data_IF_572352014429
#
_entry.id   IF_572352014429
#
_cell.length_a   1.000
_cell.length_b   1.000
_cell.length_c   1.000
_cell.angle_alpha   90.00
_cell.angle_beta   90.00
_cell.angle_gamma   90.00
#
_symmetry.space_group_name_H-M   'P 1'
#
loop_
_entity.id
_entity.type
_entity.pdbx_description
1 polymer ?
#
# COMPACT_ATOMS: atom_id res chain seq x y z
N UNK A 1 19.85 35.41 -3.68
CA UNK A 1 18.75 34.69 -2.82
C UNK A 1 18.20 35.34 -1.61
N UNK A 2 18.56 36.77 -1.48
CA UNK A 2 18.53 37.80 -0.25
C UNK A 2 17.27 38.45 -0.51
N UNK A 3 16.68 38.67 -1.34
CA UNK A 3 14.85 39.48 -1.45
C UNK A 3 13.60 39.26 -1.83
N UNK A 4 13.49 37.53 -1.25
CA UNK A 4 12.39 37.17 -1.15
C UNK A 4 11.58 37.06 0.47
N UNK A 5 12.43 37.47 1.63
CA UNK A 5 11.95 37.89 2.74
C UNK A 5 11.53 38.80 3.48
N UNK A 6 11.28 39.63 2.59
CA UNK A 6 11.25 41.10 2.62
C UNK A 6 10.14 41.46 2.62
N UNK A 7 9.23 40.96 1.72
CA UNK A 7 7.48 41.61 1.77
C UNK A 7 6.28 40.79 2.01
N UNK A 8 6.76 40.57 3.29
CA UNK A 8 5.68 39.73 3.97
C UNK A 8 5.07 40.53 5.70
N UNK A 9 5.26 41.86 5.35
CA UNK A 9 4.61 42.49 6.15
C UNK A 9 3.67 43.85 5.54
N UNK A 10 2.97 43.71 5.26
CA UNK A 10 1.63 44.42 5.21
C UNK A 10 0.67 43.46 5.33
N UNK A 11 0.01 44.30 6.23
CA UNK A 11 -1.57 44.12 6.54
C UNK A 11 -2.41 44.23 5.79
N UNK A 12 -2.84 43.14 5.15
CA UNK A 12 -4.15 43.29 4.25
C UNK A 12 -5.52 42.86 5.28
N UNK A 13 -6.12 44.16 5.81
CA UNK A 13 -7.30 43.69 6.28
C UNK A 13 -8.43 43.68 4.81
N UNK A 14 -8.65 42.21 4.59
CA UNK A 14 -9.68 42.10 3.52
C UNK A 14 -11.08 42.00 4.62
N UNK A 15 -11.59 43.15 3.78
CA UNK A 15 -13.10 43.34 3.68
C UNK A 15 -14.18 42.53 3.15
N UNK A 16 -14.38 41.36 3.42
CA UNK A 16 -14.55 39.74 2.96
C UNK A 16 -16.42 40.86 2.53
N UNK A 17 -17.19 41.32 1.26
CA UNK A 17 -18.08 41.99 1.50
C UNK A 17 -19.54 40.55 2.23
N UNK A 18 -20.38 41.00 2.65
CA UNK A 18 -21.25 40.81 3.13
C UNK A 18 -22.60 39.84 2.48
N UNK A 19 -22.41 39.17 1.32
CA UNK A 19 -23.53 38.58 1.06
C UNK A 19 -23.32 37.23 0.47
N UNK A 20 -22.48 36.05 1.49
CA UNK A 20 -22.76 34.29 1.56
C UNK A 20 -22.89 34.27 2.87
N UNK A 21 -24.10 33.72 3.38
CA UNK A 21 -24.66 33.36 4.25
C UNK A 21 -24.48 32.09 4.60
N UNK A 22 -23.25 31.70 5.31
CA UNK A 22 -23.28 30.14 5.47
C UNK A 22 -22.26 29.34 5.81
N UNK A 23 -21.28 30.57 5.79
CA UNK A 23 -20.05 29.46 6.51
C UNK A 23 -19.27 29.72 7.64
N UNK A 24 -19.50 28.62 8.68
CA UNK A 24 -19.07 29.22 10.18
C UNK A 24 -17.61 29.33 10.25
N UNK A 25 -17.77 30.52 11.06
CA UNK A 25 -16.10 31.08 11.32
C UNK A 25 -15.64 30.40 12.35
N UNK A 26 -14.23 29.82 11.87
CA UNK A 26 -13.54 28.99 12.83
C UNK A 26 -13.21 29.87 13.34
N UNK A 27 -12.49 29.66 14.32
CA UNK A 27 -11.81 30.68 15.27
C UNK A 27 -9.97 30.63 14.99
N UNK A 28 -9.28 31.87 14.64
CA UNK A 28 -8.11 31.54 13.47
C UNK A 28 -7.11 30.86 14.72
N UNK A 29 -7.21 30.78 16.34
CA UNK A 29 -6.92 29.99 16.69
C UNK A 29 -6.84 28.17 16.37
N UNK A 30 -8.05 28.22 15.80
CA UNK A 30 -7.82 26.59 15.46
C UNK A 30 -7.06 26.24 14.13
N UNK A 31 -7.01 27.03 13.57
CA UNK A 31 -6.28 27.12 11.96
C UNK A 31 -5.04 26.87 12.66
N UNK A 32 -4.60 27.81 13.51
CA UNK A 32 -3.07 27.84 13.54
C UNK A 32 -2.42 26.68 14.66
N UNK A 33 -3.39 25.76 14.82
CA UNK A 33 -3.13 24.38 15.34
C UNK A 33 -2.89 23.43 14.90
N UNK A 34 -3.63 23.59 13.38
CA UNK A 34 -3.29 22.73 12.28
C UNK A 34 -2.12 22.56 11.23
N UNK A 35 -1.31 23.48 11.20
CA UNK A 35 0.04 23.92 10.46
C UNK A 35 1.36 23.44 11.02
N UNK A 36 1.41 22.94 12.31
CA UNK A 36 2.47 22.77 12.99
C UNK A 36 3.02 21.31 13.38
N UNK A 37 1.99 20.10 13.14
CA UNK A 37 2.41 18.95 13.06
C UNK A 37 2.02 18.25 11.85
N UNK A 38 3.90 17.71 11.73
CA UNK A 38 3.89 16.88 10.32
C UNK A 38 2.85 16.10 10.26
N UNK A 39 1.91 15.96 9.11
CA UNK A 39 1.12 14.96 9.34
C UNK A 39 1.83 13.50 9.13
N UNK A 40 1.88 13.16 9.80
CA UNK A 40 2.08 11.32 10.39
C UNK A 40 0.98 10.81 10.19
N UNK A 41 0.85 10.04 8.85
CA UNK A 41 -0.11 9.38 8.33
C UNK A 41 -0.54 8.04 8.80
N UNK A 42 0.27 7.76 10.03
CA UNK A 42 -0.12 6.79 10.92
C UNK A 42 -0.64 7.32 12.49
N UNK A 43 -1.66 6.63 12.63
CA UNK A 43 -2.26 7.18 13.84
C UNK A 43 -1.50 6.40 15.23
N UNK A 44 -1.82 6.99 16.08
CA UNK A 44 -0.93 6.58 17.27
C UNK A 44 -1.82 5.13 17.37
N UNK A 45 -3.04 5.33 17.59
CA UNK A 45 -3.96 4.20 17.57
C UNK A 45 -3.77 3.15 16.93
N UNK A 46 -3.26 3.08 15.39
CA UNK A 46 -3.07 1.87 14.53
C UNK A 46 -2.09 1.75 14.97
N UNK A 47 -0.73 2.34 15.27
CA UNK A 47 0.67 2.36 15.82
C UNK A 47 0.96 0.93 16.89
N UNK A 48 1.71 0.03 16.54
CA UNK A 48 2.59 -0.60 17.23
C UNK A 48 3.81 -0.53 18.45
N UNK A 49 3.36 -0.67 19.52
CA UNK A 49 5.50 -0.30 19.72
C UNK A 49 6.02 -1.16 20.04
N UNK A 50 7.36 -0.73 19.19
CA UNK A 50 8.44 -1.55 18.86
C UNK A 50 9.18 -1.07 20.26
N UNK A 51 9.99 -2.10 21.39
CA UNK A 51 10.57 -1.84 22.23
C UNK A 51 11.96 -2.55 22.33
N UNK A 52 12.74 -1.86 22.97
CA UNK A 52 13.96 -2.77 22.95
C UNK A 52 14.99 -2.27 24.52
N UNK A 53 15.71 -3.34 24.91
CA UNK A 53 16.31 -2.38 26.45
C UNK A 53 17.74 -2.63 26.33
N UNK A 54 18.23 -2.23 26.41
CA UNK A 54 20.10 -2.06 26.63
C UNK A 54 20.54 -0.89 27.66
N UNK A 55 21.18 -1.19 28.06
CA UNK A 55 22.06 -0.62 29.72
C UNK A 55 21.68 -0.08 30.98
N UNK A 56 20.54 -1.51 30.87
CA UNK A 56 19.23 -1.04 31.84
C UNK A 56 18.14 0.34 31.68
N UNK A 57 18.63 0.53 30.63
CA UNK A 57 17.28 1.30 29.80
C UNK A 57 16.46 1.19 28.67
N UNK A 58 15.12 1.71 28.55
CA UNK A 58 13.99 1.08 27.81
C UNK A 58 13.73 2.12 26.82
N UNK A 59 13.86 1.16 25.53
CA UNK A 59 13.30 2.39 24.44
C UNK A 59 11.79 1.63 23.74
N UNK A 60 11.52 2.81 23.53
CA UNK A 60 10.17 2.43 23.01
C UNK A 60 9.81 3.49 21.69
N UNK A 61 9.25 2.99 20.74
CA UNK A 61 9.01 3.44 19.70
C UNK A 61 7.54 3.56 18.71
N UNK A 62 6.90 4.33 18.28
CA UNK A 62 5.79 3.86 17.65
C UNK A 62 6.18 3.53 16.16
N UNK A 63 5.06 2.27 15.69
CA UNK A 63 5.67 2.35 14.17
C UNK A 63 4.36 1.33 13.29
N UNK A 64 4.29 1.75 12.06
CA UNK A 64 3.35 1.57 11.20
C UNK A 64 3.70 0.24 10.98
N UNK A 65 2.07 -0.97 11.55
CA UNK A 65 2.81 -2.56 11.47
C UNK A 65 2.99 -3.03 10.63
N UNK A 66 3.01 -2.39 9.24
CA UNK A 66 3.05 -3.05 7.69
C UNK A 66 4.44 -2.07 7.52
N UNK A 67 5.15 -1.20 8.05
CA UNK A 67 6.83 -0.78 7.99
C UNK A 67 7.55 -1.32 8.11
N UNK A 68 7.65 -2.33 8.97
CA UNK A 68 8.34 -2.87 10.11
C UNK A 68 9.58 -3.53 9.51
N UNK A 69 9.41 -3.95 8.40
CA UNK A 69 10.17 -4.86 7.60
C UNK A 69 11.40 -3.46 6.55
N UNK A 70 10.48 -2.03 5.81
CA UNK A 70 11.29 -1.31 5.84
C UNK A 70 11.85 -0.88 6.35
N UNK A 71 11.27 -0.59 7.51
CA UNK A 71 12.50 0.13 8.98
C UNK A 71 13.24 -0.90 9.24
N UNK A 72 13.57 -1.88 9.40
CA UNK A 72 14.52 -2.96 9.54
C UNK A 72 15.52 -2.68 8.27
N UNK A 73 15.33 -2.50 7.21
CA UNK A 73 15.96 -1.83 6.14
C UNK A 73 16.78 -1.26 6.13
N UNK A 74 16.23 0.02 7.04
CA UNK A 74 16.11 1.11 6.81
C UNK A 74 16.20 2.64 5.85
N UNK A 75 15.03 1.43 5.32
CA UNK A 75 14.20 2.11 3.65
C UNK A 75 13.12 2.51 3.92
N UNK A 76 12.89 3.50 5.22
CA UNK A 76 11.41 4.05 5.29
C UNK A 76 11.50 5.69 5.22
N UNK A 77 10.76 6.16 5.40
CA UNK A 77 9.86 7.56 5.84
C UNK A 77 9.45 7.70 7.25
N UNK A 78 10.40 8.64 8.19
CA UNK A 78 9.91 8.38 9.44
C UNK A 78 7.99 9.34 9.29
N UNK A 79 7.76 10.28 8.11
CA UNK A 79 6.47 10.96 8.37
C UNK A 79 5.35 9.70 8.00
N UNK A 80 5.62 8.98 7.59
CA UNK A 80 4.42 7.86 6.78
C UNK A 80 4.85 6.73 7.75
N UNK A 81 6.04 6.10 8.16
CA UNK A 81 5.97 5.01 8.44
C UNK A 81 5.89 4.71 10.34
N UNK A 82 6.46 5.51 10.74
CA UNK A 82 6.13 6.37 12.60
C UNK A 82 5.30 7.09 12.94
N UNK A 83 4.69 6.96 13.89
CA UNK A 83 3.13 7.42 14.32
C UNK A 83 4.01 8.66 15.03
N UNK A 84 5.12 8.53 15.93
CA UNK A 84 6.16 9.98 16.12
C UNK A 84 7.39 9.67 15.79
N UNK A 85 8.02 11.00 16.05
CA UNK A 85 9.40 11.19 16.14
C UNK A 85 10.30 11.27 17.25
N UNK A 86 9.68 10.53 17.85
CA UNK A 86 10.20 10.58 19.42
C UNK A 86 10.06 9.23 20.14
N UNK A 87 11.59 8.97 20.45
CA UNK A 87 11.63 7.75 22.01
C UNK A 87 11.43 7.83 22.91
N UNK A 88 10.73 6.75 23.05
CA UNK A 88 9.63 7.13 24.24
C UNK A 88 10.67 5.92 25.85
N UNK A 89 10.61 5.91 26.95
CA UNK A 89 10.94 5.31 28.05
C UNK A 89 9.60 4.36 28.13
N UNK A 90 8.31 4.81 28.01
CA UNK A 90 6.79 4.44 28.10
C UNK A 90 6.26 5.10 27.01
N UNK A 91 5.47 4.46 25.98
CA UNK A 91 5.11 5.14 24.65
C UNK A 91 3.58 5.64 25.33
N UNK A 92 2.65 4.37 25.88
CA UNK A 92 1.22 4.29 26.65
C UNK A 92 1.36 6.03 27.56
N UNK A 93 2.28 6.12 27.88
CA UNK A 93 2.66 7.02 29.16
C UNK A 93 2.98 8.15 28.18
N UNK A 94 3.99 8.36 27.12
CA UNK A 94 4.43 9.71 26.98
C UNK A 94 5.85 9.89 27.15
N UNK A 95 6.20 8.97 27.95
CA UNK A 95 7.57 9.38 28.94
C UNK A 95 8.52 9.23 27.83
N UNK A 96 9.13 10.66 27.81
CA UNK A 96 10.32 10.46 26.40
C UNK A 96 11.73 10.10 27.11
N UNK A 97 12.63 9.62 26.06
CA UNK A 97 13.68 9.37 26.19
C UNK A 97 14.42 11.09 26.08
N UNK A 98 15.81 10.78 27.27
CA UNK A 98 16.76 12.26 27.08
C UNK A 98 17.47 12.22 25.80
N UNK A 99 18.40 12.77 25.27
CA UNK A 99 19.44 13.08 24.23
C UNK A 99 20.06 12.22 25.14
N UNK A 100 21.03 12.54 26.60
CA UNK A 100 21.96 11.39 27.14
C UNK A 100 22.09 9.86 26.53
N UNK A 101 20.38 9.35 27.24
CA UNK A 101 20.52 8.26 27.14
C UNK A 101 20.31 7.30 25.54
N UNK A 102 20.01 8.42 24.31
CA UNK A 102 20.23 8.24 23.45
C UNK A 102 21.36 8.46 22.57
N UNK A 103 22.26 9.20 22.58
CA UNK A 103 23.80 9.00 22.92
C UNK A 103 24.64 7.82 23.66
N UNK A 104 24.33 7.60 24.25
CA UNK A 104 25.18 6.70 25.41
C UNK A 104 24.38 5.14 24.67
N UNK A 105 23.69 4.58 24.38
CA UNK A 105 23.12 3.48 23.67
C UNK A 105 23.69 3.48 22.38
N UNK A 106 23.02 4.40 21.39
CA UNK A 106 23.14 4.38 19.98
C UNK A 106 23.90 5.09 19.56
N UNK A 107 24.34 5.84 20.27
CA UNK A 107 26.06 6.69 19.70
C UNK A 107 25.02 7.60 19.18
N UNK A 108 23.84 8.07 18.32
CA UNK A 108 23.26 9.09 17.52
C UNK A 108 21.88 9.25 18.39
N UNK A 109 21.76 10.80 17.98
CA UNK A 109 20.12 11.10 18.72
C UNK A 109 19.31 11.14 16.94
N UNK A 110 19.43 10.73 15.59
CA UNK A 110 19.42 10.52 14.61
C UNK A 110 18.14 9.39 14.60
N UNK A 111 16.52 9.85 14.69
CA UNK A 111 15.66 9.08 14.97
C UNK A 111 15.18 7.66 13.96
N UNK A 112 15.97 8.17 12.52
CA UNK A 112 16.07 7.06 11.45
C UNK A 112 16.78 6.01 11.87
N UNK A 113 18.25 6.26 12.14
CA UNK A 113 19.20 5.33 13.04
C UNK A 113 18.37 4.51 14.13
N UNK A 114 17.78 4.97 15.07
CA UNK A 114 17.44 4.83 16.51
C UNK A 114 16.56 3.67 15.88
N UNK A 115 15.14 4.07 15.37
CA UNK A 115 14.16 3.24 14.77
C UNK A 115 14.38 2.00 14.50
N UNK A 116 15.50 2.13 13.23
CA UNK A 116 15.80 0.88 12.36
C UNK A 116 16.62 0.09 13.49
N UNK A 117 17.37 0.27 14.42
CA UNK A 117 18.22 -0.41 15.23
C UNK A 117 17.11 -1.23 16.49
N UNK A 118 16.08 -0.33 16.97
CA UNK A 118 15.13 -0.66 17.98
C UNK A 118 13.95 -1.46 17.07
N UNK A 119 13.67 -1.75 15.98
CA UNK A 119 12.88 -2.83 15.26
C UNK A 119 13.79 -4.17 14.54
N UNK A 120 14.65 -3.91 14.48
CA UNK A 120 16.47 -4.74 14.10
C UNK A 120 15.99 -5.47 15.59
N UNK A 121 16.87 -5.27 16.79
CA UNK A 121 17.11 -5.75 17.87
C UNK A 121 16.49 -6.16 18.76
N UNK A 122 14.92 -4.90 18.58
CA UNK A 122 14.23 -5.11 20.24
C UNK A 122 12.77 -6.30 19.97
N UNK A 123 11.82 -5.90 20.32
CA UNK A 123 10.32 -6.63 20.32
C UNK A 123 9.74 -6.15 19.82
N UNK A 124 8.98 -6.16 19.00
CA UNK A 124 7.29 -6.07 18.91
C UNK A 124 6.27 -6.81 19.40
N UNK A 125 5.49 -5.11 19.96
CA UNK A 125 4.28 -5.84 20.77
C UNK A 125 3.14 -5.39 20.03
N UNK A 126 2.69 -6.98 20.05
CA UNK A 126 1.11 -6.59 19.67
C UNK A 126 0.50 -6.80 20.34
N UNK A 127 -0.75 -6.25 20.37
CA UNK A 127 -1.87 -6.94 20.96
C UNK A 127 -2.42 -8.21 20.65
N UNK A 128 -3.47 -9.01 20.88
CA UNK A 128 -4.00 -9.93 20.18
C UNK A 128 -5.03 -10.18 19.30
N UNK A 129 -5.68 -8.72 19.51
CA UNK A 129 -6.25 -8.42 18.57
C UNK A 129 -6.17 -7.88 17.30
N UNK A 130 -4.93 -6.70 17.31
CA UNK A 130 -3.81 -5.91 16.11
C UNK A 130 -3.01 -7.13 15.56
N UNK A 131 -2.70 -8.39 16.28
CA UNK A 131 -1.83 -9.40 15.35
C UNK A 131 -2.73 -10.23 14.96
N UNK A 132 -4.30 -10.56 14.87
CA UNK A 132 -5.21 -11.13 14.28
C UNK A 132 -5.92 -10.49 13.12
N UNK A 133 -5.86 -9.02 13.59
CA UNK A 133 -6.07 -8.34 12.16
C UNK A 133 -5.44 -8.34 11.03
N UNK A 134 -3.85 -8.12 11.42
CA UNK A 134 -2.69 -8.01 10.56
C UNK A 134 -2.75 -9.26 9.98
N UNK A 135 -2.73 -10.41 10.48
CA UNK A 135 -2.42 -12.16 10.14
C UNK A 135 -3.56 -12.02 9.09
N UNK A 136 -5.13 -11.64 9.46
CA UNK A 136 -6.28 -11.73 8.32
C UNK A 136 -6.03 -10.58 7.05
N UNK A 137 -5.35 -9.30 7.45
CA UNK A 137 -5.36 -8.39 6.58
C UNK A 137 -4.24 -9.21 5.47
N UNK A 138 -2.94 -9.52 5.81
CA UNK A 138 -2.51 -10.53 4.92
C UNK A 138 -2.12 -11.66 4.00
N UNK A 139 -3.48 -12.59 5.29
CA UNK A 139 -3.88 -13.58 4.26
C UNK A 139 -4.74 -13.49 3.38
N UNK A 140 -5.68 -12.42 3.39
CA UNK A 140 -6.78 -12.06 2.36
C UNK A 140 -5.60 -11.16 1.42
N UNK A 141 -4.79 -10.27 1.66
CA UNK A 141 -3.75 -10.22 0.53
C UNK A 141 -3.30 -11.11 -0.50
N UNK A 142 -3.08 -12.45 -0.02
CA UNK A 142 -1.58 -13.32 -0.57
C UNK A 142 -3.44 -13.91 -1.61
N UNK A 143 -4.17 -14.14 -0.72
CA UNK A 143 -5.65 -15.23 -1.67
C UNK A 143 -6.09 -14.16 -3.07
N UNK A 144 -5.93 -12.54 -2.60
CA UNK A 144 -6.70 -11.86 -3.66
C UNK A 144 -5.28 -11.80 -4.58
N UNK A 145 -4.17 -11.82 -4.34
CA UNK A 145 -2.95 -12.46 -5.32
C UNK A 145 -2.72 -13.27 -5.88
N UNK A 146 -3.14 -14.26 -5.23
CA UNK A 146 -2.97 -15.76 -5.82
C UNK A 146 -4.29 -15.86 -7.11
N UNK A 147 -5.79 -15.02 -6.77
CA UNK A 147 -6.75 -15.60 -7.73
C UNK A 147 -6.47 -14.40 -8.88
N UNK A 148 -5.70 -13.06 -8.85
CA UNK A 148 -5.48 -12.23 -9.68
C UNK A 148 -4.34 -13.35 -10.18
N UNK A 149 -3.67 -13.76 -10.31
CA UNK A 149 -2.20 -14.03 -11.20
C UNK A 149 -2.85 -15.89 -11.62
N UNK A 150 -3.46 -16.35 -11.10
CA UNK A 150 -3.02 -17.55 -11.27
C UNK A 150 -4.59 -18.53 -11.96
N UNK A 151 -4.33 -19.39 -12.86
CA UNK A 151 -5.44 -19.93 -13.16
C UNK A 151 -5.40 -21.22 -12.82
N UNK A 152 -6.44 -22.53 -12.76
CA UNK A 152 -6.31 -23.78 -13.07
C UNK A 152 -6.14 -24.23 -14.29
N UNK A 153 -4.59 -25.16 -14.74
CA UNK A 153 -4.24 -24.94 -16.22
C UNK A 153 -4.81 -25.83 -16.76
N UNK A 154 -5.50 -27.01 -15.92
CA UNK A 154 -7.10 -27.90 -16.76
C UNK A 154 -8.07 -27.39 -17.53
N UNK A 155 -8.78 -26.48 -16.60
CA UNK A 155 -9.98 -25.46 -17.27
C UNK A 155 -9.75 -23.82 -18.10
N UNK A 156 -8.52 -23.91 -17.74
CA UNK A 156 -7.89 -22.02 -18.03
C UNK A 156 -9.10 -21.34 -17.39
N UNK A 157 -9.52 -21.34 -16.24
CA UNK A 157 -10.25 -20.62 -15.42
C UNK A 157 -9.47 -20.12 -14.69
N UNK A 158 -10.01 -19.07 -13.69
CA UNK A 158 -9.47 -18.34 -12.46
C UNK A 158 -9.62 -19.22 -11.23
N UNK A 159 -9.23 -19.06 -10.54
CA UNK A 159 -9.40 -19.65 -8.81
C UNK A 159 -10.64 -19.18 -7.83
N UNK A 160 -11.40 -19.11 -7.78
CA UNK A 160 -12.09 -18.36 -6.78
C UNK A 160 -11.18 -18.17 -5.29
N UNK A 161 -11.50 -17.20 -5.25
CA UNK A 161 -10.73 -16.55 -3.70
C UNK A 161 -11.18 -17.45 -2.34
N UNK A 162 -12.25 -18.28 -2.43
CA UNK A 162 -12.47 -19.08 -1.27
C UNK A 162 -12.09 -20.19 -1.68
N UNK A 163 -11.83 -20.53 -3.13
CA UNK A 163 -11.08 -22.03 -3.20
C UNK A 163 -9.78 -21.80 -2.79
N UNK A 164 -9.25 -21.12 -3.13
CA UNK A 164 -7.86 -20.50 -2.57
C UNK A 164 -8.03 -20.88 -0.96
N UNK A 165 -8.74 -19.91 -0.49
CA UNK A 165 -8.86 -19.82 1.03
C UNK A 165 -8.50 -21.58 1.67
N UNK A 166 -9.67 -21.98 1.67
CA UNK A 166 -9.59 -23.47 1.72
C UNK A 166 -8.84 -24.30 1.59
N UNK A 167 -7.92 -24.25 0.39
CA UNK A 167 -6.84 -24.63 -0.27
C UNK A 167 -5.53 -24.74 1.01
N UNK A 168 -5.56 -23.44 1.48
CA UNK A 168 -4.39 -22.37 2.64
C UNK A 168 -4.70 -23.15 4.28
N UNK A 169 -5.68 -23.71 4.29
CA UNK A 169 -6.35 -24.15 5.26
C UNK A 169 -6.06 -25.64 5.32
N UNK A 170 -6.44 -26.23 4.24
CA UNK A 170 -6.24 -27.73 4.33
C UNK A 170 -4.38 -28.10 4.29
N UNK A 171 -4.15 -27.18 3.57
CA UNK A 171 -2.29 -27.15 3.86
C UNK A 171 -1.77 -26.18 4.89
N UNK A 172 -2.91 -26.32 6.03
CA UNK A 172 -1.93 -25.51 7.36
C UNK A 172 -0.94 -24.41 6.99
N UNK A 173 -1.32 -23.89 5.95
CA UNK A 173 -0.02 -22.43 5.56
C UNK A 173 -0.04 -21.57 6.72
N UNK A 174 1.13 -21.13 7.22
CA UNK A 174 1.10 -20.25 7.85
C UNK A 174 1.77 -19.14 7.62
N UNK A 175 1.16 -18.31 7.96
CA UNK A 175 1.45 -16.39 7.62
C UNK A 175 1.93 -16.17 8.55
N UNK A 176 3.30 -15.16 7.98
CA UNK A 176 3.70 -14.39 9.01
C UNK A 176 3.25 -12.88 8.55
N UNK A 177 2.58 -12.27 9.99
CA UNK A 177 2.06 -10.98 9.80
C UNK A 177 2.63 -9.78 9.23
N UNK A 178 3.69 -9.80 9.61
CA UNK A 178 5.18 -8.99 9.88
C UNK A 178 5.94 -8.88 8.24
N UNK A 179 5.98 -9.98 7.34
CA UNK A 179 6.67 -10.14 6.19
C UNK A 179 5.08 -9.84 5.12
N UNK A 180 5.75 -8.70 3.63
CA UNK A 180 5.33 -9.05 2.92
C UNK A 180 4.41 -10.05 2.28
N UNK A 181 3.53 -9.58 1.69
CA UNK A 181 2.93 -10.52 0.97
C UNK A 181 3.32 -11.35 -0.57
N UNK A 182 3.78 -10.83 -1.28
CA UNK A 182 4.98 -10.94 -1.98
C UNK A 182 6.07 -12.15 -2.11
N UNK A 183 6.66 -11.66 -0.28
CA UNK A 183 8.21 -12.98 -0.03
C UNK A 183 7.57 -13.85 0.26
N UNK A 184 5.98 -13.62 0.89
CA UNK A 184 5.59 -15.33 1.20
C UNK A 184 4.71 -15.98 0.05
N UNK A 185 4.47 -15.59 -1.20
CA UNK A 185 3.63 -15.73 -2.04
C UNK A 185 4.38 -16.84 -2.62
N UNK A 186 5.55 -17.27 -2.98
CA UNK A 186 6.29 -18.06 -3.43
C UNK A 186 5.98 -19.60 -2.01
N UNK A 187 5.99 -18.82 -0.99
CA UNK A 187 6.17 -20.65 0.00
C UNK A 187 5.11 -20.74 -0.16
N UNK A 188 4.16 -20.11 -0.32
CA UNK A 188 2.34 -20.09 -0.11
C UNK A 188 2.03 -21.84 -1.07
N UNK A 189 2.65 -20.80 -2.53
CA UNK A 189 2.35 -21.61 -3.60
C UNK A 189 2.91 -23.08 -3.72
N UNK A 190 3.51 -23.44 -3.11
CA UNK A 190 4.60 -24.45 -3.27
C UNK A 190 3.38 -24.93 -2.25
N UNK A 191 2.99 -25.09 -1.33
CA UNK A 191 2.22 -25.87 -0.45
C UNK A 191 0.91 -26.21 -0.82
N UNK A 192 0.35 -25.12 -1.85
CA UNK A 192 -0.97 -25.23 -2.43
C UNK A 192 -0.86 -25.88 -3.75
N UNK A 193 0.22 -26.23 -4.62
CA UNK A 193 0.38 -26.93 -5.33
C UNK A 193 -0.03 -28.67 -5.67
N UNK A 194 -0.05 -29.24 -4.54
CA UNK A 194 -0.53 -30.60 -3.59
C UNK A 194 -1.94 -30.21 -3.54
N UNK A 195 -2.41 -29.49 -3.87
CA UNK A 195 -4.38 -29.82 -3.45
C UNK A 195 -4.91 -29.36 -4.11
N UNK A 196 -4.58 -27.98 -4.67
CA UNK A 196 -5.08 -27.47 -5.95
C UNK A 196 -4.05 -27.42 -7.59
N UNK A 197 -4.61 -27.78 -8.42
CA UNK A 197 -3.61 -27.47 -9.71
C UNK A 197 -4.00 -26.14 -9.77
N UNK A 198 -2.76 -25.37 -9.71
CA UNK A 198 -2.57 -23.61 -10.04
C UNK A 198 -1.19 -23.54 -10.63
N UNK A 199 -1.54 -22.56 -11.82
CA UNK A 199 -0.36 -22.06 -12.47
C UNK A 199 -0.41 -20.77 -12.31
N UNK A 200 0.08 -20.23 -11.94
CA UNK A 200 0.59 -18.77 -12.31
C UNK A 200 0.89 -18.40 -13.87
N UNK A 201 0.57 -17.59 -14.13
CA UNK A 201 0.20 -17.03 -16.15
C UNK A 201 0.10 -15.81 -16.38
N UNK A 202 0.20 -15.18 -17.26
CA UNK A 202 -0.22 -13.97 -17.97
C UNK A 202 -0.68 -14.77 -18.87
N UNK A 203 -1.63 -14.00 -19.51
CA UNK A 203 -2.52 -13.76 -20.47
C UNK A 203 -2.52 -12.66 -21.93
N UNK A 204 -2.66 -12.89 -22.59
CA UNK A 204 -2.14 -11.84 -24.11
C UNK A 204 -3.38 -11.71 -24.75
N UNK A 205 -4.66 -10.61 -24.26
CA UNK A 205 -5.33 -10.25 -25.20
C UNK A 205 -5.16 -9.22 -26.19
N UNK A 206 -5.54 -9.93 -27.62
CA UNK A 206 -5.69 -8.77 -28.54
C UNK A 206 -7.02 -8.54 -28.56
N UNK A 207 -7.05 -6.62 -28.74
CA UNK A 207 -7.60 -5.84 -28.48
C UNK A 207 -8.15 -4.88 -29.51
N UNK A 208 -9.32 -4.63 -30.33
CA UNK A 208 -9.69 -3.79 -31.80
C UNK A 208 -10.75 -2.45 -30.78
N UNK A 209 -10.29 -1.59 -30.97
CA UNK A 209 -11.28 -0.68 -31.10
C UNK A 209 -11.36 0.48 -32.04
N UNK A 210 -12.77 0.85 -32.10
CA UNK A 210 -13.29 1.67 -32.95
C UNK A 210 -12.62 3.25 -32.31
N UNK A 211 -11.78 4.58 -33.55
CA UNK A 211 -11.50 5.87 -32.71
C UNK A 211 -12.09 6.45 -31.57
N UNK A 212 -14.05 5.78 -32.41
CA UNK A 212 -14.37 6.98 -30.47
C UNK A 212 -14.41 6.10 -29.22
N UNK A 213 -14.46 4.93 -29.37
CA UNK A 213 -14.10 4.33 -28.44
C UNK A 213 -12.69 4.52 -27.17
N UNK A 214 -11.99 4.50 -28.04
CA UNK A 214 -10.28 4.42 -27.69
C UNK A 214 -9.82 5.36 -26.64
N UNK A 215 -10.93 6.68 -27.14
CA UNK A 215 -10.48 7.72 -25.44
C UNK A 215 -11.02 7.66 -24.46
N UNK A 216 -12.31 6.60 -24.32
CA UNK A 216 -13.07 6.12 -23.27
C UNK A 216 -12.49 4.90 -22.98
N UNK A 217 -11.59 4.17 -23.26
CA UNK A 217 -11.01 2.64 -22.93
C UNK A 217 -9.87 2.70 -22.36
N UNK A 218 -8.83 3.62 -23.01
CA UNK A 218 -7.48 3.70 -23.54
C UNK A 218 -6.97 3.51 -21.70
N UNK A 219 -7.72 4.25 -20.91
CA UNK A 219 -6.83 4.82 -19.58
C UNK A 219 -6.90 3.28 -18.70
N UNK A 220 -8.18 2.33 -18.98
CA UNK A 220 -8.41 1.49 -18.35
C UNK A 220 -7.48 0.19 -18.73
N UNK A 221 -7.33 0.27 -19.94
CA UNK A 221 -6.70 -0.91 -20.96
C UNK A 221 -4.94 -0.59 -20.50
N UNK A 222 -4.73 0.96 -20.42
CA UNK A 222 -2.97 0.66 -19.56
C UNK A 222 -3.06 0.66 -17.85
N UNK A 223 -3.94 0.54 -17.57
CA UNK A 223 -4.24 0.47 -15.86
C UNK A 223 -4.28 -1.21 -15.81
N UNK A 224 -4.76 -1.78 -16.79
CA UNK A 224 -5.18 -3.05 -17.16
C UNK A 224 -4.01 -4.04 -16.93
N UNK A 225 -3.02 -3.51 -17.62
CA UNK A 225 -1.74 -4.64 -17.90
C UNK A 225 -0.66 -3.93 -18.74
N UNK A 226 -0.33 -4.38 -19.50
CA UNK A 226 1.26 -3.79 -19.95
C UNK A 226 0.91 -4.47 -21.65
N UNK A 227 0.48 -2.98 -22.42
CA UNK A 227 0.50 -3.25 -23.78
C UNK A 227 2.32 -3.39 -24.61
N UNK A 228 1.66 -4.68 -25.15
CA UNK A 228 3.31 -5.35 -26.18
C UNK A 228 2.98 -4.56 -27.32
N UNK A 229 1.98 -4.37 -27.95
CA UNK A 229 1.98 -3.96 -29.33
C UNK A 229 1.02 -3.19 -29.12
N UNK A 230 1.04 -2.42 -30.34
CA UNK A 230 -0.14 -1.24 -30.98
C UNK A 230 0.21 -0.42 -31.99
N UNK A 231 -0.95 -0.51 -32.66
CA UNK A 231 -0.83 -0.22 -34.34
C UNK A 231 -2.44 0.68 -34.58
N UNK A 232 -2.77 2.10 -35.05
CA UNK A 232 -3.81 2.32 -36.01
C UNK A 232 -4.07 1.67 -37.14
N UNK A 233 -5.15 1.22 -37.73
CA UNK A 233 -5.57 0.95 -39.02
C UNK A 233 -6.15 2.39 -39.71
N UNK A 234 -5.83 1.75 -40.71
CA UNK A 234 -6.57 2.72 -42.07
C UNK A 234 -8.14 3.09 -41.62
N UNK A 235 -8.95 2.45 -40.90
CA UNK A 235 -9.91 2.45 -41.09
C UNK A 235 -10.69 3.29 -39.73
N UNK A 236 -9.35 3.82 -39.09
CA UNK A 236 -9.15 5.17 -37.73
C UNK A 236 -9.50 3.64 -36.77
N UNK A 237 -9.46 2.79 -36.37
CA UNK A 237 -9.36 1.98 -35.42
C UNK A 237 -8.54 1.55 -34.91
N UNK A 238 -7.89 1.27 -33.56
CA UNK A 238 -7.11 0.96 -32.72
C UNK A 238 -6.65 -0.78 -32.59
N UNK A 239 -5.63 -1.18 -32.79
CA UNK A 239 -5.44 -2.28 -32.29
C UNK A 239 -4.18 -2.56 -31.46
N UNK A 240 -4.49 -3.62 -30.90
CA UNK A 240 -3.16 -3.52 -29.65
C UNK A 240 -3.17 -4.92 -29.11
N UNK A 241 -2.33 -5.62 -28.45
CA UNK A 241 -1.63 -7.04 -27.74
C UNK A 241 -1.45 -6.46 -26.23
N UNK A 242 -2.01 -6.63 -25.15
CA UNK A 242 -2.21 -6.67 -23.58
C UNK A 242 -1.49 -7.49 -23.03
N UNK A 243 -0.88 -7.60 -22.20
CA UNK A 243 -0.23 -8.64 -21.01
C UNK A 243 -1.29 -8.74 -20.27
N UNK A 244 -1.99 -9.34 -19.58
CA UNK A 244 -3.06 -8.82 -18.24
C UNK A 244 -2.70 -10.61 -17.37
N UNK A 245 -2.64 -10.12 -16.15
CA UNK A 245 -2.59 -11.17 -14.82
C UNK A 245 -4.08 -12.58 -15.50
N UNK A 246 -3.46 -13.56 -15.72
CA UNK A 246 -4.52 -14.89 -16.30
C UNK A 246 -6.22 -15.00 -15.63
N UNK A 247 -5.64 -14.36 -14.17
CA UNK A 247 -6.77 -15.16 -13.43
C UNK A 247 -7.89 -13.64 -13.38
N UNK A 248 -7.31 -12.54 -14.12
CA UNK A 248 -8.38 -11.09 -14.21
C UNK A 248 -8.94 -11.28 -15.57
N UNK A 249 -8.39 -11.99 -16.56
CA UNK A 249 -8.89 -12.02 -18.17
C UNK A 249 -10.22 -11.84 -18.32
N UNK A 250 -10.92 -12.29 -17.74
CA UNK A 250 -12.74 -12.44 -17.74
C UNK A 250 -12.93 -11.39 -16.89
N UNK A 251 -12.84 -10.37 -16.25
CA UNK A 251 -13.20 -8.67 -15.47
C UNK A 251 -12.23 -7.82 -16.56
N UNK A 252 -11.10 -7.97 -17.14
CA UNK A 252 -10.81 -7.21 -18.00
C UNK A 252 -11.59 -6.85 -18.85
N UNK A 253 -12.13 -8.15 -19.64
CA UNK A 253 -12.60 -8.28 -20.39
C UNK A 253 -14.17 -7.80 -20.68
N UNK A 254 -14.91 -8.02 -19.37
CA UNK A 254 -16.28 -7.97 -19.46
C UNK A 254 -16.02 -6.01 -19.29
N UNK A 255 -15.06 -5.24 -17.90
CA UNK A 255 -15.33 -4.32 -18.04
C UNK A 255 -14.64 -3.29 -19.31
N UNK A 256 -14.09 -3.97 -19.58
CA UNK A 256 -13.44 -3.07 -21.52
C UNK A 256 -15.11 -2.74 -22.38
N UNK A 257 -15.67 -4.15 -22.45
CA UNK A 257 -16.84 -4.11 -23.71
C UNK A 257 -17.87 -3.32 -22.85
N UNK A 258 -17.78 -3.34 -21.59
CA UNK A 258 -19.03 -2.27 -21.09
C UNK A 258 -18.91 -1.25 -21.05
N UNK A 259 -17.89 -0.41 -20.67
CA UNK A 259 -17.15 1.03 -21.33
C UNK A 259 -17.19 1.52 -22.74
N UNK A 260 -16.90 0.28 -23.52
CA UNK A 260 -16.88 0.56 -24.88
C UNK A 260 -18.27 0.50 -25.56
N UNK A 261 -19.11 0.20 -25.02
CA UNK A 261 -20.58 -0.28 -25.08
C UNK A 261 -20.35 -0.82 -26.93
N UNK A 262 -19.70 -1.75 -27.20
CA UNK A 262 -20.06 -2.86 -28.34
C UNK A 262 -18.66 -2.88 -29.28
N UNK A 263 -18.53 -1.45 -28.49
CA UNK A 263 -17.53 -0.84 -29.67
C UNK A 263 -15.75 -1.32 -29.56
N UNK A 264 -15.89 -2.37 -28.99
CA UNK A 264 -14.64 -3.59 -28.97
C UNK A 264 -14.62 -4.87 -29.10
N UNK A 265 -13.63 -5.50 -29.86
CA UNK A 265 -13.50 -6.69 -30.21
C UNK A 265 -12.30 -7.13 -29.06
N UNK A 266 -12.72 -8.60 -28.12
CA UNK A 266 -11.30 -8.65 -27.66
C UNK A 266 -11.21 -10.03 -27.50
N UNK A 267 -10.12 -10.88 -27.73
CA UNK A 267 -9.64 -12.04 -27.87
C UNK A 267 -8.76 -12.21 -26.95
N UNK A 268 -8.60 -13.55 -27.07
CA UNK A 268 -7.38 -14.15 -26.06
C UNK A 268 -6.88 -15.00 -26.96
N UNK A 269 -5.41 -14.39 -26.68
CA UNK A 269 -4.20 -15.05 -27.85
C UNK A 269 -3.59 -16.15 -27.49
N UNK A 270 -4.25 -17.78 -28.05
CA UNK A 270 -3.59 -18.36 -27.46
C UNK A 270 -2.35 -18.58 -27.82
N UNK A 271 -1.68 -19.37 -27.24
CA UNK A 271 0.16 -19.72 -27.14
C UNK A 271 0.36 -20.41 -28.69
#
# INVERSE_FOLDING_TARGET
MSQFLSTLKVGASLRLDRELTGIYEIPVKELFIHTYHPLYMVKVEDSIVARFESHGHKFEILVDPNATERIKSGDFDINTDLASDTVFKDARKGDKVGDESLMEVFKTTDIKEIASEIVKKGQIQLTTEQRKEMLQKRTKQIIEMISRESINPQTNAPHPPARIAQAMEDSKVHIDPFKSAEDQLNGVLKLLKPIIPIRMEKAKLAVKLTGDAYGKVYGDLSRSGYIIKEEWGNDGSWMGVIEVPAGMQGDIMSNLSRKAKGNIDIRIVKK
#
